data_IF_345315979587
#
_entry.id   IF_345315979587
#
_cell.length_a   1.000
_cell.length_b   1.000
_cell.length_c   1.000
_cell.angle_alpha   90.00
_cell.angle_beta   90.00
_cell.angle_gamma   90.00
#
_symmetry.space_group_name_H-M   'P 1'
#
loop_
_entity.id
_entity.type
_entity.pdbx_description
1 polymer ?
#
# COMPACT_ATOMS: atom_id res chain seq x y z
N UNK A 1 23.26 5.51 1.97
CA UNK A 1 21.88 5.75 1.93
C UNK A 1 21.40 5.07 2.86
N UNK A 2 20.03 5.12 3.97
CA UNK A 2 20.01 4.41 4.87
C UNK A 2 18.59 2.77 4.60
N UNK A 3 18.83 1.64 4.70
CA UNK A 3 17.68 0.90 4.30
C UNK A 3 16.65 1.15 3.98
N UNK A 4 15.78 2.05 5.08
CA UNK A 4 14.47 2.38 5.22
C UNK A 4 14.33 3.64 4.26
N UNK A 5 15.25 4.29 4.08
CA UNK A 5 15.14 5.80 3.58
C UNK A 5 15.18 4.78 1.45
N UNK A 6 16.14 3.71 1.39
CA UNK A 6 15.90 2.99 0.32
C UNK A 6 14.67 2.65 -0.35
N UNK A 7 14.18 1.64 0.75
CA UNK A 7 13.08 1.49 0.54
C UNK A 7 11.81 2.39 0.33
N UNK A 8 11.68 3.38 1.32
CA UNK A 8 10.69 4.37 1.36
C UNK A 8 10.80 4.77 -0.02
N UNK A 9 11.97 5.40 -0.79
CA UNK A 9 11.88 5.98 -2.03
C UNK A 9 11.45 4.29 -3.17
N UNK A 10 11.68 3.60 -2.68
CA UNK A 10 11.24 2.53 -3.76
C UNK A 10 9.99 2.07 -3.83
N UNK A 11 9.31 2.13 -2.80
CA UNK A 11 7.69 2.29 -2.74
C UNK A 11 6.85 3.28 -3.12
N UNK A 12 7.88 4.66 -2.94
CA UNK A 12 6.58 5.86 -2.81
C UNK A 12 6.83 6.01 -4.90
N UNK A 13 8.04 5.46 -5.67
CA UNK A 13 8.19 5.44 -6.98
C UNK A 13 7.36 5.02 -7.32
N UNK A 14 7.00 3.01 -6.96
CA UNK A 14 6.46 2.06 -7.40
C UNK A 14 4.53 2.02 -7.29
N UNK A 15 4.15 3.16 -6.14
CA UNK A 15 2.83 3.34 -5.99
C UNK A 15 2.47 4.87 -6.67
N UNK A 16 3.83 5.36 -7.52
CA UNK A 16 3.69 6.64 -8.60
C UNK A 16 3.30 5.89 -9.82
N UNK A 17 3.87 5.03 -10.29
CA UNK A 17 3.91 3.91 -11.53
C UNK A 17 2.38 3.85 -11.76
N UNK A 18 2.24 3.15 -10.20
CA UNK A 18 0.62 2.37 -10.48
C UNK A 18 -0.36 3.57 -10.47
N UNK A 19 0.32 4.76 -10.10
CA UNK A 19 -1.45 5.92 -10.57
C UNK A 19 -1.13 6.23 -11.37
N UNK A 20 -0.30 6.63 -11.84
CA UNK A 20 0.46 7.00 -13.09
C UNK A 20 -0.73 5.87 -14.44
N UNK A 21 -0.11 5.06 -14.80
CA UNK A 21 -1.07 3.82 -15.02
C UNK A 21 -1.74 3.29 -15.21
N UNK A 22 -2.88 3.86 -14.18
CA UNK A 22 -4.22 3.82 -13.65
C UNK A 22 -4.78 5.30 -14.03
N UNK A 23 -4.52 5.90 -14.08
CA UNK A 23 -4.78 7.85 -14.66
C UNK A 23 -4.56 7.38 -16.28
N UNK A 24 -3.40 6.70 -17.22
CA UNK A 24 -3.36 6.93 -18.49
C UNK A 24 -4.33 5.76 -19.03
N UNK A 25 -4.75 4.71 -18.16
CA UNK A 25 -5.71 3.62 -18.79
C UNK A 25 -6.96 4.24 -18.44
N UNK A 26 -7.09 5.13 -17.70
CA UNK A 26 -8.63 5.55 -17.37
C UNK A 26 -9.15 4.65 -16.95
N UNK A 27 -8.13 3.77 -15.57
CA UNK A 27 -9.01 2.92 -14.80
C UNK A 27 -9.25 3.63 -13.45
N UNK A 28 -10.68 3.44 -13.58
CA UNK A 28 -11.01 3.33 -11.64
C UNK A 28 -10.63 2.79 -10.60
N UNK A 29 -10.22 3.70 -9.83
CA UNK A 29 -9.70 2.77 -8.25
C UNK A 29 -9.75 4.07 -7.09
N UNK A 30 -9.67 2.72 -5.83
CA UNK A 30 -9.80 3.71 -5.11
C UNK A 30 -8.41 3.76 -3.90
N UNK A 31 -8.29 4.52 -3.42
CA UNK A 31 -6.79 4.64 -2.01
C UNK A 31 -7.10 4.64 -0.89
N UNK A 32 -6.94 3.36 -0.10
CA UNK A 32 -6.49 3.96 1.05
C UNK A 32 -5.32 4.20 1.85
N UNK A 33 -5.74 4.91 3.21
CA UNK A 33 -4.84 5.86 2.79
C UNK A 33 -4.41 6.16 4.88
N UNK A 34 -3.69 6.70 5.17
CA UNK A 34 -3.63 7.41 6.73
C UNK A 34 -4.10 8.99 6.59
N UNK A 35 -4.97 8.54 7.41
CA UNK A 35 -5.74 10.23 7.91
C UNK A 35 -4.67 11.08 7.97
N UNK A 36 -3.79 11.25 8.92
CA UNK A 36 -2.53 11.57 8.93
C UNK A 36 -2.08 12.00 7.91
N UNK A 37 -1.88 11.92 6.89
CA UNK A 37 -1.32 12.24 5.67
C UNK A 37 -2.06 12.49 4.65
N UNK A 38 -3.62 12.61 4.84
CA UNK A 38 -4.29 13.63 4.16
C UNK A 38 -4.73 15.33 4.93
N UNK A 39 -4.38 15.87 3.66
CA UNK A 39 -4.78 16.86 4.17
C UNK A 39 -6.39 17.93 3.17
N UNK A 40 -7.37 18.80 3.88
CA UNK A 40 -8.45 19.02 2.86
C UNK A 40 -8.57 20.50 3.10
N UNK A 41 -8.90 20.72 1.90
CA UNK A 41 -9.07 22.83 1.25
C UNK A 41 -10.36 22.67 0.65
N UNK A 42 -10.89 23.45 1.51
CA UNK A 42 -11.33 23.65 2.83
C UNK A 42 -11.00 22.64 3.90
N UNK A 43 -10.47 22.96 5.00
CA UNK A 43 -10.47 22.13 5.86
C UNK A 43 -11.87 21.71 6.43
N UNK A 44 -12.05 20.07 6.80
CA UNK A 44 -13.27 19.50 7.40
C UNK A 44 -14.03 20.64 8.63
N UNK A 45 -14.83 20.65 9.02
CA UNK A 45 -15.61 20.84 10.12
C UNK A 45 -15.25 19.44 10.81
N UNK A 46 -14.97 19.99 12.52
CA UNK A 46 -14.90 19.39 13.58
C UNK A 46 -15.63 18.19 13.74
N UNK A 47 -17.03 18.21 13.81
CA UNK A 47 -17.75 16.73 13.63
C UNK A 47 -17.35 16.17 12.65
N UNK A 48 -17.11 16.64 11.30
CA UNK A 48 -17.10 15.44 10.14
C UNK A 48 -15.50 14.53 10.11
N UNK A 49 -15.09 15.56 10.92
CA UNK A 49 -12.99 15.10 11.08
C UNK A 49 -13.43 13.95 12.03
N UNK A 50 -14.24 13.73 13.02
CA UNK A 50 -14.37 13.21 14.30
C UNK A 50 -14.70 11.77 13.82
N UNK A 51 -15.33 12.07 12.44
CA UNK A 51 -15.83 10.62 12.08
C UNK A 51 -14.98 9.56 11.18
N UNK A 52 -13.85 10.09 11.00
CA UNK A 52 -12.98 9.37 10.10
C UNK A 52 -11.77 8.65 11.35
N UNK A 53 -11.78 7.71 10.96
CA UNK A 53 -10.80 6.56 12.12
C UNK A 53 -9.31 7.01 11.27
N UNK A 54 -8.18 6.97 11.82
CA UNK A 54 -6.79 6.60 11.75
C UNK A 54 -6.64 6.26 10.03
N UNK A 55 -7.33 5.88 9.04
CA UNK A 55 -7.17 5.23 7.74
C UNK A 55 -8.85 5.76 6.96
N UNK A 56 -8.77 6.29 5.63
CA UNK A 56 -10.08 6.26 4.78
C UNK A 56 -9.28 6.09 3.40
N UNK A 57 -10.63 5.56 3.29
CA UNK A 57 -10.45 4.93 1.80
C UNK A 57 -11.26 6.02 0.94
N UNK A 58 -10.89 6.76 -0.22
CA UNK A 58 -11.52 7.49 -1.48
C UNK A 58 -11.28 6.41 -2.67
N UNK A 59 -12.94 6.53 -3.17
CA UNK A 59 -13.35 6.46 -4.22
C UNK A 59 -12.60 7.30 -5.33
N UNK A 60 -11.85 6.71 -6.33
CA UNK A 60 -11.34 7.73 -7.72
C UNK A 60 -12.44 6.93 -8.74
N UNK A 61 -13.18 7.84 -9.35
CA UNK A 61 -14.56 7.68 -10.22
C UNK A 61 -15.12 9.10 -10.60
N UNK A 62 -15.81 8.85 -11.61
CA UNK A 62 -16.47 10.68 -11.98
C UNK A 62 -15.32 11.70 -11.67
N UNK A 63 -16.14 12.89 -11.34
CA UNK A 63 -15.79 13.41 -11.34
C UNK A 63 -14.26 13.75 -10.39
N UNK A 64 -14.32 12.91 -9.13
CA UNK A 64 -13.03 12.54 -8.20
C UNK A 64 -11.78 12.26 -9.44
N UNK A 65 -12.23 10.81 -10.20
CA UNK A 65 -11.14 10.84 -10.94
C UNK A 65 -10.89 11.56 -12.11
N UNK A 66 -11.81 12.48 -12.37
CA UNK A 66 -11.53 13.61 -13.43
C UNK A 66 -10.65 14.92 -13.04
N UNK A 67 -10.82 14.93 -11.74
CA UNK A 67 -9.50 16.14 -10.96
C UNK A 67 -8.73 15.89 -10.54
N UNK A 68 -7.98 14.17 -10.63
CA UNK A 68 -7.00 13.72 -10.27
C UNK A 68 -5.96 14.46 -10.83
N UNK A 69 -4.70 14.83 -9.87
CA UNK A 69 -4.11 15.36 -10.35
C UNK A 69 -2.29 14.84 -9.46
N UNK A 70 -1.62 14.33 -10.11
CA UNK A 70 -0.39 13.45 -9.61
C UNK A 70 0.65 14.49 -9.52
N UNK A 71 0.94 14.85 -8.32
CA UNK A 71 2.51 16.29 -8.37
C UNK A 71 3.85 15.19 -7.84
N UNK A 72 4.78 14.64 -8.86
CA UNK A 72 5.69 13.47 -8.61
C UNK A 72 6.93 14.75 -7.83
N UNK A 73 7.08 15.42 -8.31
CA UNK A 73 7.67 16.41 -7.50
C UNK A 73 7.74 17.00 -6.21
N UNK A 74 6.26 16.89 -5.93
CA UNK A 74 6.06 16.93 -4.44
C UNK A 74 5.57 15.69 -3.58
N UNK A 75 6.12 14.94 -4.40
CA UNK A 75 5.23 13.11 -3.86
C UNK A 75 3.96 13.50 -3.48
N UNK A 76 2.76 13.85 -3.81
CA UNK A 76 1.63 14.06 -3.39
C UNK A 76 0.88 13.61 -4.62
N UNK A 77 -1.09 13.58 -4.21
CA UNK A 77 -1.30 13.51 -5.40
C UNK A 77 -2.44 14.50 -4.88
N UNK A 78 -3.81 14.84 -5.55
CA UNK A 78 -4.99 15.59 -5.19
C UNK A 78 -6.23 15.53 -6.58
N UNK A 79 -7.24 15.67 -5.65
CA UNK A 79 -8.60 15.29 -6.50
C UNK A 79 -9.60 16.23 -5.69
N UNK A 80 -10.99 16.74 -6.41
CA UNK A 80 -12.28 16.94 -6.17
C UNK A 80 -13.09 15.67 -5.07
N UNK A 81 -13.34 16.08 -3.85
CA UNK A 81 -14.59 15.21 -3.34
C UNK A 81 -15.32 15.78 -2.42
N UNK A 82 -16.75 15.34 -2.64
CA UNK A 82 -17.76 15.52 -1.39
C UNK A 82 -17.96 14.86 -0.39
N UNK A 83 -17.85 15.11 0.67
CA UNK A 83 -18.04 14.61 1.69
C UNK A 83 -19.03 15.23 2.76
N UNK A 84 -19.89 13.55 2.98
CA UNK A 84 -21.47 14.23 3.62
C UNK A 84 -22.27 15.16 2.65
N UNK A 85 -23.45 15.62 3.37
CA UNK A 85 -24.40 16.51 2.81
C UNK A 85 -23.91 18.07 2.51
N UNK A 86 -22.79 18.17 1.33
CA UNK A 86 -23.01 19.16 0.34
C UNK A 86 -21.34 19.92 0.88
N UNK A 87 -20.39 19.50 1.46
CA UNK A 87 -19.13 19.89 1.50
C UNK A 87 -18.40 19.18 0.35
N UNK A 88 -17.75 19.98 -0.37
CA UNK A 88 -16.66 19.91 -1.62
C UNK A 88 -15.28 20.58 -0.82
N UNK A 89 -14.22 19.74 -1.06
CA UNK A 89 -13.60 19.75 -0.59
C UNK A 89 -11.98 19.31 -1.72
N UNK A 90 -10.72 20.24 -1.93
CA UNK A 90 -9.73 19.47 -2.59
C UNK A 90 -9.04 18.37 -1.43
N UNK A 91 -9.03 17.36 -1.92
CA UNK A 91 -8.12 16.05 -0.79
C UNK A 91 -6.45 16.12 -1.45
N UNK A 92 -5.84 16.40 -0.42
CA UNK A 92 -4.66 16.32 -0.84
C UNK A 92 -4.01 15.00 0.12
N UNK A 93 -3.29 14.47 -0.80
CA UNK A 93 -2.62 12.68 -0.08
C UNK A 93 -1.13 13.09 -0.75
N UNK A 94 -0.51 12.85 0.80
CA UNK A 94 0.89 12.52 0.63
C UNK A 94 1.46 10.85 0.25
N UNK A 95 2.32 10.57 -1.07
CA UNK A 95 2.67 9.31 -1.59
C UNK A 95 2.81 8.10 -0.65
N UNK A 96 3.33 8.57 0.63
CA UNK A 96 4.05 8.21 1.98
C UNK A 96 2.86 7.39 2.35
N UNK A 97 1.70 8.59 2.54
CA UNK A 97 0.34 8.01 3.20
C UNK A 97 -0.57 7.01 2.52
N UNK A 98 -0.28 6.72 1.12
CA UNK A 98 -0.99 5.88 0.75
C UNK A 98 -0.26 4.47 1.06
N UNK A 99 -1.69 3.87 1.49
CA UNK A 99 -1.18 2.19 2.36
C UNK A 99 -1.62 1.14 1.36
N UNK A 100 -2.82 1.19 0.58
CA UNK A 100 -3.45 0.69 -0.86
C UNK A 100 -4.15 1.15 -2.13
N UNK A 101 -3.79 1.01 -2.97
CA UNK A 101 -4.10 1.02 -4.19
C UNK A 101 -5.83 -0.13 -4.49
N UNK A 102 -6.29 -0.12 -4.61
CA UNK A 102 -7.85 -1.10 -5.00
C UNK A 102 -8.35 -0.71 -6.36
N UNK A 103 -8.13 -1.89 -7.03
CA UNK A 103 -8.97 -2.12 -8.33
C UNK A 103 -10.27 -2.97 -8.27
N UNK A 104 -11.25 -2.71 -9.15
CA UNK A 104 -11.92 -3.73 -9.33
C UNK A 104 -12.01 -4.90 -10.25
N UNK A 105 -12.17 -6.07 -10.16
CA UNK A 105 -11.57 -6.84 -11.04
C UNK A 105 -12.90 -6.98 -12.23
N UNK A 106 -13.30 -7.83 -13.12
CA UNK A 106 -14.02 -8.39 -14.02
C UNK A 106 -15.28 -8.63 -13.17
N UNK A 107 -15.08 -9.36 -11.98
CA UNK A 107 -16.30 -9.69 -11.48
C UNK A 107 -16.52 -9.39 -10.12
N UNK A 108 -16.24 -8.11 -10.15
CA UNK A 108 -16.45 -6.74 -8.79
C UNK A 108 -15.70 -7.38 -8.15
N UNK A 109 -14.70 -7.79 -7.56
CA UNK A 109 -13.94 -8.01 -6.51
C UNK A 109 -12.74 -6.92 -5.93
N UNK A 110 -12.13 -6.90 -5.56
CA UNK A 110 -11.42 -5.94 -4.50
C UNK A 110 -10.23 -6.46 -5.30
N UNK A 111 -8.98 -6.18 -5.76
CA UNK A 111 -7.94 -6.20 -5.73
C UNK A 111 -6.63 -5.17 -5.83
N UNK A 112 -5.62 -5.88 -4.88
CA UNK A 112 -4.87 -4.59 -4.53
C UNK A 112 -3.89 -4.68 -5.42
N UNK A 113 -3.44 -3.65 -6.41
CA UNK A 113 -2.57 -3.27 -6.68
C UNK A 113 -1.28 -2.92 -6.40
N UNK A 114 -1.31 -2.46 -5.34
CA UNK A 114 -0.42 -1.45 -4.87
C UNK A 114 -0.51 -2.19 -2.82
N UNK A 115 0.19 -2.04 -2.14
CA UNK A 115 0.47 -2.67 -0.63
C UNK A 115 1.82 -1.57 0.07
N UNK A 116 1.57 -1.16 0.86
CA UNK A 116 2.72 -0.61 1.96
C UNK A 116 3.00 -1.08 2.42
N UNK A 117 4.24 -1.57 2.64
CA UNK A 117 4.64 -2.03 4.31
C UNK A 117 4.82 -1.49 5.47
N UNK A 118 5.40 -1.40 6.36
CA UNK A 118 5.66 -0.95 7.31
C UNK A 118 7.71 -1.36 7.63
N UNK A 119 8.10 -0.85 7.34
CA UNK A 119 9.60 -1.18 6.93
C UNK A 119 10.27 -1.61 8.03
N UNK A 120 9.96 -1.15 9.55
CA UNK A 120 10.28 -1.67 10.50
C UNK A 120 9.80 -2.97 11.09
N UNK A 121 8.92 -3.52 10.96
CA UNK A 121 8.52 -4.77 10.97
C UNK A 121 8.94 -5.81 9.85
N UNK A 122 9.95 -5.63 8.83
CA UNK A 122 10.21 -6.22 7.21
C UNK A 122 11.51 -6.12 7.80
N UNK A 123 12.45 -5.19 7.80
CA UNK A 123 13.44 -5.25 8.02
C UNK A 123 14.12 -5.07 9.45
N UNK A 124 13.87 -5.17 10.06
CA UNK A 124 14.07 -6.00 11.68
C UNK A 124 15.12 -7.00 11.52
N UNK A 125 15.74 -7.36 12.20
CA UNK A 125 17.47 -8.24 12.45
C UNK A 125 16.63 -9.45 12.92
N UNK A 126 16.86 -10.65 12.13
CA UNK A 126 15.07 -12.09 11.85
C UNK A 126 16.40 -12.90 11.72
N UNK A 127 17.72 -12.86 11.31
CA UNK A 127 18.56 -13.69 10.85
C UNK A 127 18.63 -15.55 10.96
N UNK A 128 18.49 -15.14 12.62
CA UNK A 128 18.13 -16.16 13.08
C UNK A 128 17.02 -16.77 12.93
N UNK A 129 15.82 -16.38 13.15
CA UNK A 129 14.50 -17.07 12.68
C UNK A 129 14.60 -17.31 11.62
N UNK A 130 15.13 -16.45 10.46
CA UNK A 130 15.05 -17.09 8.96
C UNK A 130 16.09 -18.31 9.20
N UNK A 131 17.15 -18.53 9.65
CA UNK A 131 17.95 -19.50 9.27
C UNK A 131 17.12 -20.77 10.15
N UNK A 132 16.65 -20.86 10.80
CA UNK A 132 15.28 -21.63 11.58
C UNK A 132 14.31 -22.09 10.98
N UNK A 133 13.47 -21.35 10.24
CA UNK A 133 12.36 -21.39 9.28
C UNK A 133 13.18 -22.60 8.10
N UNK A 134 14.44 -21.62 7.67
CA UNK A 134 14.93 -23.09 6.58
C UNK A 134 15.33 -24.37 6.85
N UNK A 135 15.71 -24.13 7.74
CA UNK A 135 15.91 -25.87 8.54
C UNK A 135 14.76 -26.40 8.61
N UNK A 136 13.80 -25.69 9.00
CA UNK A 136 12.64 -26.70 10.02
C UNK A 136 12.14 -26.60 8.38
N UNK A 137 12.26 -26.07 7.43
CA UNK A 137 11.01 -26.70 6.36
C UNK A 137 12.05 -27.85 5.31
N UNK A 138 13.25 -27.78 5.73
CA UNK A 138 13.98 -28.72 4.67
C UNK A 138 13.95 -30.14 5.76
N UNK A 139 13.94 -29.97 7.12
CA UNK A 139 13.57 -31.16 8.11
C UNK A 139 12.27 -31.68 7.93
N UNK A 140 11.24 -30.86 7.64
CA UNK A 140 9.84 -31.18 7.81
C UNK A 140 9.55 -32.12 6.32
N UNK A 141 10.40 -31.60 5.56
CA UNK A 141 10.08 -32.75 4.20
C UNK A 141 10.55 -33.97 4.26
N UNK A 142 9.01 -34.75 3.75
CA UNK A 142 9.32 -36.54 4.09
C UNK A 142 10.37 -36.78 3.41
N UNK A 143 10.53 -36.28 1.72
CA UNK A 143 11.59 -36.54 0.80
C UNK A 143 12.88 -36.52 0.97
N UNK A 144 13.39 -35.50 1.89
CA UNK A 144 14.67 -34.60 2.57
C UNK A 144 14.90 -35.87 3.82
N UNK A 145 13.77 -36.11 4.88
CA UNK A 145 14.15 -37.32 5.50
C UNK A 145 14.80 -38.62 5.39
N UNK A 146 14.21 -39.04 4.03
CA UNK A 146 14.40 -40.21 3.91
C UNK A 146 15.87 -40.09 3.10
N UNK A 147 16.37 -38.85 2.33
CA UNK A 147 17.79 -38.88 1.87
C UNK A 147 18.65 -38.48 3.14
N UNK A 148 18.23 -38.19 3.86
CA UNK A 148 19.14 -37.88 5.54
C UNK A 148 19.30 -39.21 5.32
N UNK A 149 18.55 -39.90 5.82
CA UNK A 149 18.22 -41.01 6.63
C UNK A 149 19.30 -42.41 5.70
N UNK A 150 19.30 -42.04 4.93
CA UNK A 150 19.82 -42.99 4.11
C UNK A 150 21.72 -42.32 3.85
N UNK A 151 21.79 -41.52 3.98
CA UNK A 151 23.11 -40.75 4.07
C UNK A 151 23.99 -41.13 5.53
N UNK A 152 22.87 -41.34 6.69
CA UNK A 152 23.21 -41.42 7.90
C UNK A 152 23.74 -43.05 8.10
N UNK A 153 22.95 -43.55 7.47
CA UNK A 153 23.63 -45.63 6.85
C UNK A 153 24.59 -45.99 6.50
N UNK A 154 25.15 -44.88 5.43
CA UNK A 154 26.65 -45.42 4.91
C UNK A 154 27.87 -45.27 5.81
N UNK A 155 28.63 -46.70 6.37
CA UNK A 155 29.79 -46.15 6.99
C UNK A 155 30.89 -45.58 6.03
#
# INVERSE_FOLDING_TARGET
MDTLQRYKAMSDQHCLDCLHFLHETRTHFSIFCSLAQVYFDPPLPEEQRADFGSFVLFVLAGYTFESLKIYPELSHISFEAGLGDNFETTVKIALEGIVQIIVKDKNDSNVVLFNRCDPHSIFADSAAEALQSSKDAILSDPRNQEVIATLQKEP
#
